data_IF_924233228283
#
_entry.id   IF_924233228283
#
_cell.length_a   1.000
_cell.length_b   1.000
_cell.length_c   1.000
_cell.angle_alpha   90.00
_cell.angle_beta   90.00
_cell.angle_gamma   90.00
#
_symmetry.space_group_name_H-M   'P 1'
#
loop_
_entity.id
_entity.type
_entity.pdbx_description
1 polymer ?
#
# COMPACT_ATOMS: atom_id res chain seq x y z
N UNK A 1 19.52 -13.22 13.39
CA UNK A 1 19.16 -14.45 12.40
C UNK A 1 19.52 -14.18 11.53
N UNK A 2 20.34 -14.92 10.26
CA UNK A 2 20.98 -14.98 9.31
C UNK A 2 19.78 -15.55 8.22
N UNK A 3 18.58 -14.75 7.50
CA UNK A 3 17.79 -15.08 7.00
C UNK A 3 17.91 -14.93 5.41
N UNK A 4 17.41 -16.37 4.21
CA UNK A 4 17.83 -15.64 2.83
C UNK A 4 16.88 -15.38 2.48
N UNK A 5 15.65 -15.31 2.92
CA UNK A 5 14.52 -14.73 1.88
C UNK A 5 13.62 -13.82 3.52
N UNK A 6 13.42 -12.51 2.86
CA UNK A 6 12.11 -11.96 3.94
C UNK A 6 10.90 -11.62 3.20
N UNK A 7 9.82 -11.40 3.77
CA UNK A 7 9.01 -10.73 3.15
C UNK A 7 8.50 -9.45 3.75
N UNK A 8 8.55 -7.81 2.76
CA UNK A 8 8.18 -7.05 3.43
C UNK A 8 7.87 -6.16 2.32
N UNK A 9 7.13 -4.78 2.83
CA UNK A 9 6.48 -3.89 1.87
C UNK A 9 6.84 -3.36 0.71
N UNK A 10 7.04 -3.41 -0.52
CA UNK A 10 7.43 -3.12 -1.34
C UNK A 10 8.78 -1.46 -1.81
N UNK A 11 7.73 -0.72 -0.39
CA UNK A 11 8.42 0.67 -0.20
C UNK A 11 9.91 0.30 0.34
N UNK A 12 10.01 -0.74 1.55
CA UNK A 12 11.24 -0.85 2.25
C UNK A 12 12.18 -1.74 1.53
N UNK A 13 11.76 -2.78 0.38
CA UNK A 13 12.50 -3.89 -0.43
C UNK A 13 13.16 -2.49 -1.02
N UNK A 14 12.79 -1.65 -2.04
CA UNK A 14 13.66 -0.94 -2.67
C UNK A 14 14.72 -0.09 -1.95
N UNK A 15 14.67 0.63 -0.51
CA UNK A 15 15.53 0.78 0.01
C UNK A 15 16.75 0.10 0.05
N UNK A 16 16.42 -1.56 0.23
CA UNK A 16 17.62 -2.27 0.64
C UNK A 16 18.12 -2.81 -0.09
N UNK A 17 17.19 -2.65 -1.39
CA UNK A 17 18.06 -2.54 -2.91
C UNK A 17 19.32 -2.54 -3.33
N UNK A 18 20.35 -1.70 -2.60
CA UNK A 18 21.83 -1.19 -2.41
C UNK A 18 22.51 -2.22 -1.96
N UNK A 19 22.01 -3.37 -0.91
CA UNK A 19 22.82 -4.31 -0.10
C UNK A 19 23.16 -5.80 -0.94
N UNK A 20 23.37 -6.31 -1.97
CA UNK A 20 22.91 -7.46 -2.51
C UNK A 20 22.10 -7.99 -2.06
N UNK A 21 20.57 -7.49 -2.34
CA UNK A 21 19.77 -8.06 -1.99
C UNK A 21 18.41 -7.98 -3.55
N UNK A 22 18.02 -9.42 -3.68
CA UNK A 22 17.12 -9.50 -5.27
C UNK A 22 15.91 -9.09 -4.42
N UNK A 23 14.91 -8.46 -5.46
CA UNK A 23 13.53 -8.50 -5.17
C UNK A 23 12.83 -9.75 -5.81
N UNK A 24 12.12 -10.34 -5.51
CA UNK A 24 11.30 -11.68 -6.08
C UNK A 24 10.05 -11.10 -6.24
N UNK A 25 9.04 -11.35 -7.03
CA UNK A 25 7.73 -11.20 -7.55
C UNK A 25 6.99 -12.65 -7.58
N UNK A 26 6.09 -12.64 -6.44
CA UNK A 26 5.33 -14.12 -6.33
C UNK A 26 4.28 -13.77 -7.87
N UNK A 27 4.20 -14.80 -8.44
CA UNK A 27 3.24 -15.10 -9.86
C UNK A 27 1.49 -14.68 -9.17
N UNK A 28 1.54 -15.48 -8.12
CA UNK A 28 0.16 -15.11 -7.44
C UNK A 28 -0.67 -13.98 -6.92
N UNK A 29 0.25 -13.20 -7.19
CA UNK A 29 0.35 -11.57 -7.01
C UNK A 29 0.84 -11.24 -5.59
N UNK A 30 0.60 -10.01 -5.23
CA UNK A 30 0.84 -9.64 -3.94
C UNK A 30 -0.24 -8.93 -3.38
N UNK A 31 -0.61 -9.25 -2.05
CA UNK A 31 -1.12 -9.11 -0.75
C UNK A 31 -1.33 -7.19 -0.28
N UNK A 32 -2.13 -6.58 -0.99
CA UNK A 32 -2.75 -5.01 -0.72
C UNK A 32 -2.53 -4.77 0.81
N UNK A 33 -1.65 -4.31 1.57
CA UNK A 33 -1.84 -3.78 2.53
C UNK A 33 -2.22 -2.33 2.65
N UNK A 34 -3.48 -2.38 3.31
CA UNK A 34 -4.16 -1.25 3.17
C UNK A 34 -3.75 -0.58 4.49
N UNK A 35 -3.42 1.10 4.16
CA UNK A 35 -2.57 2.37 4.90
C UNK A 35 -4.36 2.64 5.21
N UNK A 36 -4.74 3.18 6.48
CA UNK A 36 -5.27 3.90 6.98
C UNK A 36 -5.54 5.25 7.79
N UNK A 37 -5.72 6.36 7.36
CA UNK A 37 -5.71 7.25 8.53
C UNK A 37 -6.80 6.80 9.44
N UNK A 38 -6.68 7.37 10.66
CA UNK A 38 -7.64 7.18 11.95
C UNK A 38 -7.28 8.08 12.98
N UNK A 39 -8.63 9.09 13.16
CA UNK A 39 -8.85 10.33 13.72
C UNK A 39 -9.80 10.22 15.11
N UNK A 40 -9.33 10.85 16.05
CA UNK A 40 -10.31 10.60 17.43
C UNK A 40 -11.22 11.88 16.94
N UNK A 41 -12.47 11.06 17.61
CA UNK A 41 -13.87 11.79 17.70
C UNK A 41 -13.82 13.32 17.79
N UNK A 42 -12.96 13.51 18.52
CA UNK A 42 -12.56 14.76 19.27
C UNK A 42 -11.69 16.10 18.26
N UNK A 43 -10.80 15.32 17.01
CA UNK A 43 -10.11 15.89 16.24
C UNK A 43 -10.04 17.40 16.00
N UNK A 44 -9.11 17.94 15.81
CA UNK A 44 -9.23 19.21 15.72
C UNK A 44 -9.67 19.17 13.59
N UNK A 45 -9.93 20.32 13.12
CA UNK A 45 -10.48 20.42 11.95
C UNK A 45 -9.08 20.44 10.82
N UNK A 46 -8.12 21.17 11.36
CA UNK A 46 -6.92 20.98 10.96
C UNK A 46 -6.26 19.78 10.82
N UNK A 47 -6.28 18.86 11.57
CA UNK A 47 -6.05 17.37 10.88
C UNK A 47 -6.68 16.69 10.16
N UNK A 48 -7.95 17.07 9.63
CA UNK A 48 -8.88 16.80 8.67
C UNK A 48 -8.31 17.35 7.35
N UNK A 49 -8.26 18.47 7.24
CA UNK A 49 -7.64 19.29 6.15
C UNK A 49 -6.38 18.74 5.97
N UNK A 50 -5.35 18.44 6.74
CA UNK A 50 -4.51 17.70 6.40
C UNK A 50 -4.61 16.08 5.90
N UNK A 51 -5.80 15.53 6.12
CA UNK A 51 -6.08 14.29 5.70
C UNK A 51 -6.25 14.18 4.43
N UNK A 52 -6.98 15.39 4.13
CA UNK A 52 -7.79 16.28 2.75
C UNK A 52 -6.43 16.53 1.45
N UNK A 53 -5.30 16.95 2.56
CA UNK A 53 -4.17 16.98 1.64
C UNK A 53 -3.69 15.81 1.32
N UNK A 54 -3.49 15.00 2.44
CA UNK A 54 -2.46 13.65 1.86
C UNK A 54 -3.50 12.84 0.58
N UNK A 55 -4.87 12.82 0.68
CA UNK A 55 -5.41 12.45 -0.50
C UNK A 55 -5.20 13.02 -1.70
N UNK A 56 -4.68 14.42 -2.13
CA UNK A 56 -4.63 15.31 -3.18
C UNK A 56 -3.58 14.39 -4.07
N UNK A 57 -3.97 14.74 -5.14
CA UNK A 57 -3.66 14.12 -6.34
C UNK A 57 -1.90 14.01 -6.01
N UNK A 58 -1.47 15.49 -5.82
CA UNK A 58 0.08 15.67 -6.07
C UNK A 58 0.54 14.69 -4.67
N UNK A 59 -0.13 14.61 -3.42
CA UNK A 59 1.01 13.74 -2.51
C UNK A 59 0.12 12.38 -3.04
N UNK A 60 -0.42 12.11 -3.36
CA UNK A 60 -0.40 10.39 -4.19
C UNK A 60 -0.18 10.25 -5.11
N UNK A 61 0.56 11.17 -6.14
CA UNK A 61 1.28 10.69 -7.26
C UNK A 61 2.46 10.82 -6.33
N UNK A 62 3.29 11.69 -5.57
CA UNK A 62 4.71 11.63 -4.51
C UNK A 62 4.64 10.13 -4.26
N UNK A 63 3.55 9.45 -3.60
CA UNK A 63 3.85 8.56 -2.27
C UNK A 63 3.72 7.34 -3.62
N UNK A 64 3.15 7.32 -4.65
CA UNK A 64 2.99 6.23 -6.06
C UNK A 64 5.04 6.67 -6.29
N UNK A 65 5.36 7.18 -6.77
CA UNK A 65 7.11 7.28 -6.55
C UNK A 65 7.63 6.35 -5.55
N UNK A 66 6.94 5.94 -4.55
CA UNK A 66 7.78 5.13 -3.27
C UNK A 66 6.86 4.09 -3.38
N UNK A 67 6.61 3.97 -4.37
CA UNK A 67 5.82 2.05 -4.85
C UNK A 67 4.63 1.66 -3.93
N UNK A 68 3.98 3.32 -3.31
CA UNK A 68 2.50 2.86 -2.66
C UNK A 68 1.25 2.68 -3.87
N UNK A 69 0.41 1.89 -3.90
CA UNK A 69 -0.49 2.22 -4.86
C UNK A 69 -1.58 3.38 -4.22
N UNK A 70 -1.32 3.74 -4.72
CA UNK A 70 -2.58 5.46 -4.98
C UNK A 70 -4.44 4.81 -4.15
N UNK A 71 -4.37 5.42 -3.54
CA UNK A 71 -6.28 5.17 -3.08
C UNK A 71 -6.84 6.21 -3.77
N UNK A 72 -6.07 7.27 -4.55
CA UNK A 72 -7.09 8.26 -5.33
C UNK A 72 -7.31 7.35 -6.90
N UNK A 73 -8.34 7.64 -7.16
CA UNK A 73 -8.59 6.75 -8.57
C UNK A 73 -7.91 7.31 -9.56
N UNK A 74 -7.96 8.27 -10.09
CA UNK A 74 -7.26 9.56 -10.70
C UNK A 74 -5.72 8.87 -11.47
N UNK A 75 -4.96 8.44 -9.78
CA UNK A 75 -3.62 8.14 -10.03
C UNK A 75 -3.46 6.56 -10.88
N UNK A 76 -2.65 6.55 -11.42
CA UNK A 76 -1.73 5.35 -12.10
C UNK A 76 -1.41 4.61 -10.79
N UNK A 77 -1.36 3.04 -11.56
CA UNK A 77 -0.55 2.48 -10.55
C UNK A 77 0.84 2.45 -10.60
N UNK A 78 1.96 2.36 -9.99
CA UNK A 78 3.08 2.50 -10.03
C UNK A 78 3.99 1.40 -11.12
N UNK A 79 4.81 1.81 -12.24
CA UNK A 79 5.44 1.49 -13.10
C UNK A 79 6.34 0.36 -12.43
N UNK A 80 6.80 -0.29 -11.28
CA UNK A 80 7.29 -0.80 -11.09
C UNK A 80 6.57 -2.25 -10.71
N UNK A 81 4.67 -1.90 -10.20
CA UNK A 81 4.28 -2.76 -9.92
C UNK A 81 3.66 -3.34 -11.79
N UNK A 82 3.39 -2.27 -12.94
CA UNK A 82 2.74 -2.41 -13.94
C UNK A 82 4.18 -3.49 -14.80
N UNK A 83 5.34 -2.88 -14.78
CA UNK A 83 6.42 -3.63 -15.35
C UNK A 83 6.45 -4.76 -14.85
N UNK A 84 6.17 -5.33 -13.91
CA UNK A 84 6.10 -6.70 -13.09
C UNK A 84 4.92 -7.67 -13.21
N UNK A 85 3.69 -7.42 -13.89
CA UNK A 85 2.56 -7.67 -14.02
C UNK A 85 1.88 -8.21 -13.18
N UNK A 86 2.11 -7.56 -11.87
CA UNK A 86 1.81 -7.87 -10.52
C UNK A 86 -0.03 -7.59 -10.94
N UNK A 87 -0.60 -8.71 -10.11
CA UNK A 87 -1.94 -8.77 -9.58
C UNK A 87 -2.18 -8.53 -7.92
N UNK A 88 -2.85 -7.06 -7.79
CA UNK A 88 -2.71 -6.87 -6.56
C UNK A 88 -4.13 -7.68 -5.76
N UNK A 89 -3.81 -8.54 -4.93
CA UNK A 89 -5.01 -9.24 -4.10
C UNK A 89 -5.93 -8.49 -3.22
N UNK A 90 -6.89 -7.79 -3.56
CA UNK A 90 -7.66 -6.74 -2.84
C UNK A 90 -9.27 -6.98 -3.65
N UNK A 91 -10.34 -7.48 -2.84
CA UNK A 91 -11.45 -7.64 -3.16
C UNK A 91 -12.15 -6.34 -2.62
N UNK A 92 -11.96 -5.33 -1.55
CA UNK A 92 -12.37 -4.08 -1.44
C UNK A 92 -12.59 -4.32 0.40
N UNK A 93 -13.10 -3.40 0.80
CA UNK A 93 -13.45 -3.01 2.10
C UNK A 93 -14.18 -3.94 2.77
N UNK A 94 -15.33 -4.05 1.57
CA UNK A 94 -16.59 -4.90 2.60
C UNK A 94 -16.01 -6.43 2.73
N UNK A 95 -15.11 -6.72 1.49
CA UNK A 95 -14.73 -8.00 2.19
C UNK A 95 -14.21 -8.52 3.26
N UNK A 96 -13.01 -7.07 3.25
CA UNK A 96 -11.83 -7.60 3.80
C UNK A 96 -12.72 -7.12 5.73
N UNK A 97 -13.46 -6.11 5.86
CA UNK A 97 -14.29 -6.11 6.99
C UNK A 97 -15.24 -7.40 7.46
N UNK A 98 -15.71 -8.07 6.59
CA UNK A 98 -16.42 -9.24 7.04
C UNK A 98 -15.42 -10.56 7.44
N UNK A 99 -14.45 -9.94 7.25
CA UNK A 99 -13.26 -11.51 7.01
C UNK A 99 -12.72 -11.21 8.70
N UNK A 100 -12.23 -9.59 9.07
CA UNK A 100 -11.95 -9.25 9.98
C UNK A 100 -12.99 -8.73 11.48
N UNK A 101 -14.57 -9.41 11.01
CA UNK A 101 -15.73 -8.99 11.95
C UNK A 101 -15.74 -10.75 12.45
N UNK A 102 -15.44 -11.74 11.51
CA UNK A 102 -15.38 -13.08 11.97
C UNK A 102 -16.82 -13.57 10.88
N UNK A 103 -17.21 -12.79 10.17
CA UNK A 103 -18.26 -13.13 9.62
C UNK A 103 -17.42 -14.42 8.57
N UNK A 104 -18.17 -15.73 8.53
CA UNK A 104 -17.94 -16.64 7.99
C UNK A 104 -17.96 -16.64 6.40
N UNK A 105 -17.01 -16.07 5.53
CA UNK A 105 -16.80 -16.46 3.89
C UNK A 105 -17.84 -17.40 4.10
#
# INVERSE_FOLDING_TARGET
GVYPLGITNIAFARISRQKNTRLIFPQDGLFCMPQVMVWSKKADERLLEMGDFLMSRQVQEYLALQAFVPAAPESSIPELLANNKVTLRWEGWEQYLNVIRGSKV
#
